data_IF_397359328472
#
_entry.id   IF_397359328472
#
_cell.length_a   1.000
_cell.length_b   1.000
_cell.length_c   1.000
_cell.angle_alpha   90.00
_cell.angle_beta   90.00
_cell.angle_gamma   90.00
#
_symmetry.space_group_name_H-M   'P 1'
#
loop_
_entity.id
_entity.type
_entity.pdbx_description
1 polymer ?
#
# COMPACT_ATOMS: atom_id res chain seq x y z
N UNK A 1 2.08 10.34 16.50
CA UNK A 1 0.84 10.17 16.51
C UNK A 1 0.67 11.08 17.59
N UNK A 2 0.86 11.05 18.65
CA UNK A 2 0.23 11.96 19.99
C UNK A 2 0.34 13.02 19.53
N UNK A 3 1.51 13.86 19.18
CA UNK A 3 1.65 15.66 18.81
C UNK A 3 0.47 15.31 17.62
N UNK A 4 0.50 15.10 16.78
CA UNK A 4 -0.04 15.38 15.81
C UNK A 4 -2.05 15.72 15.89
N UNK A 5 -2.45 14.78 16.69
CA UNK A 5 -3.92 14.69 17.71
C UNK A 5 -4.00 15.79 18.51
N UNK A 6 -2.68 16.30 19.23
CA UNK A 6 -2.57 17.76 19.88
C UNK A 6 -3.03 18.79 19.15
N UNK A 7 -2.42 18.86 17.78
CA UNK A 7 -2.03 19.96 17.09
C UNK A 7 -3.32 20.91 17.04
N UNK A 8 -3.39 22.05 16.74
CA UNK A 8 -4.56 22.87 16.41
C UNK A 8 -4.32 22.96 14.70
N UNK A 9 -5.20 23.08 13.88
CA UNK A 9 -5.02 22.76 12.65
C UNK A 9 -5.08 24.82 12.66
N UNK A 10 -4.10 24.98 11.64
CA UNK A 10 -3.61 26.22 11.30
C UNK A 10 -3.66 26.75 10.15
N UNK A 11 -3.28 26.17 9.42
CA UNK A 11 -3.12 26.31 7.68
C UNK A 11 -3.47 24.94 6.75
N UNK A 12 -3.87 25.31 5.68
CA UNK A 12 -4.21 24.45 4.72
C UNK A 12 -3.07 24.55 3.50
N UNK A 13 -2.67 23.18 3.14
CA UNK A 13 -1.62 22.90 1.76
C UNK A 13 -2.81 22.88 0.42
N UNK A 14 -1.95 23.33 -0.05
CA UNK A 14 -2.81 23.19 -1.67
C UNK A 14 -1.65 23.84 -2.53
N UNK A 15 -1.26 22.80 -3.60
CA UNK A 15 -0.72 22.63 -4.91
C UNK A 15 0.45 22.77 -4.38
N UNK A 16 1.31 21.91 -3.47
CA UNK A 16 3.00 21.79 -3.10
C UNK A 16 3.10 23.56 -2.09
N UNK A 17 2.05 24.22 -1.68
CA UNK A 17 1.86 25.72 -1.00
C UNK A 17 1.21 25.36 0.73
N UNK A 18 1.64 25.73 1.68
CA UNK A 18 1.90 26.44 2.75
C UNK A 18 1.59 28.19 3.04
N UNK A 19 0.32 28.82 3.04
CA UNK A 19 0.34 29.89 3.33
C UNK A 19 -0.43 30.66 3.83
N UNK A 20 0.23 31.63 4.43
CA UNK A 20 -0.36 32.39 5.54
C UNK A 20 -0.19 31.56 7.06
N UNK A 21 0.50 31.16 7.11
CA UNK A 21 1.07 30.70 8.45
C UNK A 21 2.21 31.65 9.31
N UNK A 22 2.07 31.64 10.58
CA UNK A 22 3.13 32.58 11.24
C UNK A 22 4.34 31.77 11.33
N UNK A 23 5.77 32.23 12.22
CA UNK A 23 6.66 31.68 12.18
C UNK A 23 6.41 30.86 13.44
N UNK A 24 7.06 29.54 13.20
CA UNK A 24 6.80 28.32 14.14
C UNK A 24 6.91 26.91 13.66
N UNK A 25 7.31 26.17 14.57
CA UNK A 25 7.02 24.29 14.04
C UNK A 25 5.28 23.94 14.06
N UNK A 26 5.71 23.32 12.80
CA UNK A 26 4.40 22.70 12.54
C UNK A 26 4.49 21.00 12.33
N UNK A 27 3.08 20.46 12.26
CA UNK A 27 3.06 19.18 12.03
C UNK A 27 2.29 18.96 10.71
N UNK A 28 2.77 18.46 9.55
CA UNK A 28 1.84 18.73 8.02
C UNK A 28 1.70 17.28 8.25
N UNK A 29 0.29 16.81 8.14
CA UNK A 29 -0.64 15.38 8.25
C UNK A 29 -0.94 15.41 6.84
N UNK A 30 -1.34 14.30 6.35
CA UNK A 30 -2.67 14.29 5.62
C UNK A 30 -3.65 13.88 6.14
N UNK A 31 -4.92 14.46 5.88
CA UNK A 31 -6.24 14.43 6.69
C UNK A 31 -6.83 13.53 6.17
N UNK A 32 -7.02 13.24 5.15
CA UNK A 32 -7.54 11.95 4.58
C UNK A 32 -7.39 10.66 4.62
N UNK A 33 -6.06 10.37 4.71
CA UNK A 33 -5.04 8.88 5.55
C UNK A 33 -5.85 8.85 6.40
N UNK A 34 -5.73 10.35 7.26
CA UNK A 34 -5.98 10.03 8.92
C UNK A 34 -7.34 9.63 9.49
N UNK A 35 -8.58 10.26 8.32
CA UNK A 35 -9.69 10.07 8.84
C UNK A 35 -10.24 9.21 7.67
N UNK A 36 -9.53 7.93 7.31
CA UNK A 36 -9.91 6.97 6.35
C UNK A 36 -10.04 6.00 7.38
N UNK A 37 -11.76 5.70 7.22
CA UNK A 37 -12.48 4.12 7.89
C UNK A 37 -12.48 3.27 7.33
N UNK A 38 -11.66 2.92 6.04
CA UNK A 38 -10.72 1.78 5.20
C UNK A 38 -9.65 2.58 4.91
N UNK A 39 -8.71 2.32 4.90
CA UNK A 39 -7.28 3.04 4.96
C UNK A 39 -6.94 2.01 3.36
N UNK A 40 -7.58 2.11 2.86
CA UNK A 40 -6.89 1.91 1.07
C UNK A 40 -5.73 2.16 0.43
N UNK A 41 -4.78 1.74 1.26
CA UNK A 41 -3.65 2.02 0.27
C UNK A 41 -2.47 3.08 0.79
N UNK A 42 -2.92 4.88 1.35
CA UNK A 42 -2.07 5.34 1.30
C UNK A 42 -1.11 5.07 2.63
N UNK A 43 0.40 5.11 2.59
CA UNK A 43 1.76 5.11 3.57
C UNK A 43 0.99 6.60 3.93
N UNK A 44 0.57 6.83 4.99
CA UNK A 44 0.66 8.72 5.65
C UNK A 44 1.76 8.62 6.54
N UNK A 45 2.13 10.03 5.44
CA UNK A 45 3.93 10.68 6.24
C UNK A 45 3.41 11.73 7.06
N UNK A 46 3.79 11.92 8.46
CA UNK A 46 4.06 12.89 9.52
C UNK A 46 5.38 13.78 8.62
N UNK A 47 5.25 15.31 8.51
CA UNK A 47 6.44 16.05 8.09
C UNK A 47 6.33 16.73 9.27
N UNK A 48 8.12 17.20 10.10
CA UNK A 48 7.60 18.04 10.86
C UNK A 48 8.32 19.79 9.84
N UNK A 49 8.07 20.50 10.19
CA UNK A 49 8.37 21.70 8.98
C UNK A 49 8.52 22.82 10.34
N UNK A 50 9.77 23.52 9.76
CA UNK A 50 9.98 25.02 10.46
C UNK A 50 9.64 25.94 9.57
N UNK A 51 8.91 26.96 10.19
CA UNK A 51 8.28 28.55 9.65
C UNK A 51 9.37 29.74 9.73
N UNK A 52 9.70 30.38 9.15
CA UNK A 52 10.67 31.38 9.57
C UNK A 52 10.45 32.79 8.50
N UNK A 53 10.49 33.87 9.20
CA UNK A 53 10.58 34.95 8.31
C UNK A 53 8.81 35.35 6.85
N UNK A 54 7.94 34.87 7.48
CA UNK A 54 6.99 34.76 6.51
C UNK A 54 7.41 34.18 5.01
N UNK A 55 8.49 33.65 4.73
CA UNK A 55 8.72 32.88 3.76
C UNK A 55 7.00 32.22 3.65
N UNK A 56 7.24 32.05 1.96
CA UNK A 56 6.41 30.42 1.76
C UNK A 56 7.26 29.52 1.83
N UNK A 57 6.41 28.47 2.53
CA UNK A 57 7.64 26.98 2.64
C UNK A 57 7.00 25.58 1.62
N UNK A 58 7.92 25.67 0.16
CA UNK A 58 7.62 24.65 -0.50
C UNK A 58 7.89 23.60 0.23
N UNK A 59 6.88 22.11 0.30
CA UNK A 59 7.30 20.92 0.68
C UNK A 59 6.69 20.23 0.01
N UNK A 60 7.49 18.98 -0.72
CA UNK A 60 7.32 18.08 -1.48
C UNK A 60 6.95 16.75 -0.83
N UNK A 61 5.87 16.50 -0.44
CA UNK A 61 5.57 14.82 -0.07
C UNK A 61 5.70 13.81 -0.98
N UNK A 62 6.56 13.04 0.14
CA UNK A 62 6.20 11.76 -0.63
C UNK A 62 5.57 10.54 -0.38
N UNK A 63 4.14 11.11 -1.38
CA UNK A 63 3.18 10.46 -0.72
C UNK A 63 3.63 8.67 -1.99
N UNK A 64 3.65 7.54 -1.14
CA UNK A 64 4.12 6.09 -1.86
C UNK A 64 2.98 5.33 -1.67
N UNK A 65 2.48 4.51 -2.41
CA UNK A 65 1.28 3.64 -2.66
C UNK A 65 1.59 2.62 -2.37
N UNK A 66 1.42 1.34 -2.04
CA UNK A 66 1.84 -0.38 -1.88
C UNK A 66 0.72 -0.48 -3.30
N UNK A 67 1.17 -1.38 -3.91
CA UNK A 67 0.58 -1.68 -5.65
C UNK A 67 0.47 -3.08 -5.23
N UNK A 68 -0.73 -3.57 -5.88
CA UNK A 68 -1.73 -5.04 -5.84
C UNK A 68 -1.48 -5.80 -7.29
N UNK A 69 -0.82 -6.83 -7.50
CA UNK A 69 -1.30 -7.22 -9.17
C UNK A 69 -1.52 -8.52 -8.62
N UNK A 70 -2.38 -9.20 -9.47
CA UNK A 70 -3.09 -10.45 -9.58
C UNK A 70 -2.62 -10.81 -10.78
N UNK A 71 -2.00 -12.49 -10.63
CA UNK A 71 -1.92 -13.25 -12.08
C UNK A 71 -2.34 -14.44 -11.89
N UNK A 72 -2.80 -15.36 -13.15
CA UNK A 72 -2.75 -16.48 -13.25
C UNK A 72 -1.76 -17.17 -14.00
N UNK A 73 -1.38 -18.39 -13.66
CA UNK A 73 -0.85 -19.30 -14.50
C UNK A 73 -1.27 -20.00 -15.87
N UNK A 74 -0.85 -19.48 -17.01
CA UNK A 74 -0.71 -20.38 -17.95
C UNK A 74 -0.75 -22.33 -17.50
N UNK A 75 -1.32 -23.28 -18.45
CA UNK A 75 -1.41 -24.27 -18.62
C UNK A 75 0.09 -25.02 -19.08
N UNK A 76 0.39 -24.47 -20.18
CA UNK A 76 1.92 -24.46 -20.93
C UNK A 76 3.04 -23.94 -20.41
N UNK A 77 2.54 -23.24 -19.47
CA UNK A 77 3.80 -21.84 -18.80
C UNK A 77 4.81 -21.46 -19.98
N UNK A 78 4.65 -20.96 -20.99
CA UNK A 78 5.59 -20.55 -21.95
C UNK A 78 5.86 -19.00 -22.15
N UNK A 79 4.80 -18.28 -21.08
CA UNK A 79 5.01 -16.83 -21.32
C UNK A 79 5.25 -16.72 -19.97
N UNK A 80 5.96 -15.55 -19.25
CA UNK A 80 6.21 -15.81 -18.28
C UNK A 80 5.44 -14.48 -17.52
N UNK A 81 5.14 -13.64 -18.81
CA UNK A 81 5.00 -12.08 -18.13
C UNK A 81 5.58 -11.16 -16.92
N UNK A 82 6.85 -11.64 -17.22
CA UNK A 82 7.55 -11.08 -16.21
C UNK A 82 7.39 -11.39 -14.81
N UNK A 83 6.21 -12.27 -14.75
CA UNK A 83 6.03 -12.67 -13.17
C UNK A 83 6.76 -14.38 -12.54
N UNK A 84 7.46 -14.93 -13.89
CA UNK A 84 7.57 -16.19 -13.39
C UNK A 84 6.83 -17.48 -14.08
N UNK A 85 7.33 -18.38 -14.69
CA UNK A 85 7.01 -19.55 -15.23
C UNK A 85 5.46 -19.58 -15.69
N UNK A 86 5.23 -19.10 -16.41
CA UNK A 86 3.76 -18.90 -17.01
C UNK A 86 2.77 -18.12 -16.37
N UNK A 87 3.05 -17.22 -15.73
CA UNK A 87 2.56 -15.76 -14.54
C UNK A 87 1.90 -14.83 -15.30
N UNK A 88 0.66 -14.44 -16.57
CA UNK A 88 0.57 -13.76 -16.67
C UNK A 88 -1.17 -12.64 -16.70
N UNK A 89 -1.93 -12.08 -17.37
CA UNK A 89 -3.24 -11.66 -17.22
C UNK A 89 -4.19 -12.85 -17.53
N UNK A 90 -4.00 -14.14 -18.47
CA UNK A 90 -4.85 -14.59 -18.84
C UNK A 90 -4.52 -16.14 -18.72
N UNK A 91 -5.03 -16.88 -19.03
CA UNK A 91 -5.29 -18.29 -18.59
C UNK A 91 -5.97 -19.19 -19.63
N UNK A 92 -5.76 -20.44 -20.28
CA UNK A 92 -6.52 -21.08 -20.90
C UNK A 92 -6.64 -22.41 -19.68
N UNK A 93 -7.51 -22.78 -19.11
CA UNK A 93 -7.77 -24.09 -18.54
C UNK A 93 -9.03 -25.07 -18.95
N UNK A 94 -8.53 -26.45 -18.48
CA UNK A 94 -10.00 -27.74 -18.92
C UNK A 94 -10.81 -26.84 -17.34
N UNK A 95 -12.28 -27.45 -17.69
CA UNK A 95 -12.43 -27.43 -16.68
C UNK A 95 -12.49 -28.84 -15.25
N UNK A 96 -12.75 -28.22 -14.33
CA UNK A 96 -12.26 -28.92 -12.88
C UNK A 96 -10.87 -29.30 -13.07
N UNK A 97 -10.33 -28.39 -13.45
CA UNK A 97 -9.05 -28.28 -13.34
C UNK A 97 -8.37 -27.46 -11.98
N UNK A 98 -7.09 -27.80 -11.43
CA UNK A 98 -6.52 -26.57 -10.05
C UNK A 98 -5.80 -25.39 -11.42
N UNK A 99 -6.66 -24.20 -10.92
CA UNK A 99 -6.05 -22.94 -11.30
C UNK A 99 -4.93 -22.59 -10.58
N UNK A 100 -3.74 -22.29 -11.00
CA UNK A 100 -2.76 -21.36 -9.82
C UNK A 100 -3.08 -20.12 -10.02
N UNK A 101 -3.08 -19.02 -9.07
CA UNK A 101 -2.97 -17.81 -9.35
C UNK A 101 -1.70 -17.16 -8.30
N UNK A 102 -1.28 -16.06 -8.32
CA UNK A 102 -0.57 -15.61 -7.42
C UNK A 102 -0.68 -14.34 -7.31
N UNK A 103 -0.90 -13.49 -6.15
CA UNK A 103 -0.82 -12.02 -5.60
C UNK A 103 0.34 -11.70 -5.13
N UNK A 104 0.69 -10.53 -5.97
CA UNK A 104 1.60 -9.93 -5.54
C UNK A 104 2.07 -8.37 -5.06
N UNK A 105 1.80 -7.92 -3.41
CA UNK A 105 1.69 -6.99 -3.00
C UNK A 105 3.31 -6.18 -3.19
N UNK A 106 3.58 -4.88 -3.85
CA UNK A 106 4.45 -4.21 -3.34
C UNK A 106 4.85 -3.25 -2.33
N UNK A 107 5.60 -3.01 -1.37
CA UNK A 107 5.16 -1.97 0.23
C UNK A 107 5.77 -0.64 -0.27
N UNK A 108 4.99 0.28 -0.11
CA UNK A 108 5.73 1.69 0.09
C UNK A 108 7.35 1.60 -0.53
N UNK A 109 7.78 2.33 -1.08
CA UNK A 109 9.13 2.84 -0.63
C UNK A 109 9.56 3.41 1.67
N UNK A 110 8.55 3.63 1.60
CA UNK A 110 8.95 4.37 3.37
C UNK A 110 8.66 3.44 4.20
N UNK A 111 8.54 1.92 3.44
CA UNK A 111 7.95 1.14 4.92
C UNK A 111 8.76 0.85 6.24
N UNK A 112 9.99 1.01 6.38
CA UNK A 112 11.14 0.90 7.01
C UNK A 112 10.69 2.03 8.29
N UNK A 113 10.39 3.16 7.82
CA UNK A 113 9.64 4.17 8.99
C UNK A 113 8.55 3.68 9.79
N UNK A 114 7.77 2.78 9.40
CA UNK A 114 6.81 2.33 10.23
C UNK A 114 7.17 0.72 11.35
N UNK A 115 6.80 0.99 12.40
CA UNK A 115 7.11 -0.45 13.37
C UNK A 115 6.46 -1.46 13.24
N UNK A 116 4.80 -1.11 12.63
CA UNK A 116 3.92 -2.40 12.13
C UNK A 116 3.52 -1.41 11.36
N UNK A 117 2.96 -2.58 9.69
CA UNK A 117 2.43 -2.46 9.11
C UNK A 117 1.04 -3.38 9.15
N UNK A 118 0.02 -2.72 8.90
CA UNK A 118 -1.17 -3.83 8.40
C UNK A 118 -1.68 -4.05 6.94
N UNK A 119 -1.39 -5.11 6.49
CA UNK A 119 -2.54 -5.52 5.44
C UNK A 119 -3.20 -6.37 5.28
N UNK A 120 -4.73 -5.92 4.60
CA UNK A 120 -5.62 -7.27 4.32
C UNK A 120 -5.36 -6.85 2.79
N UNK A 121 -5.43 -8.16 2.62
CA UNK A 121 -6.14 -8.76 1.09
C UNK A 121 -7.15 -9.25 1.27
N UNK A 122 -7.92 -8.62 0.30
CA UNK A 122 -9.32 -8.96 -0.33
C UNK A 122 -9.29 -9.80 -1.63
N UNK A 123 -9.82 -10.70 -1.86
CA UNK A 123 -9.80 -11.35 -3.55
C UNK A 123 -11.26 -11.86 -3.72
N UNK A 124 -11.90 -11.76 -4.43
CA UNK A 124 -13.23 -12.16 -4.60
C UNK A 124 -12.94 -12.69 -6.26
N UNK A 125 -12.93 -14.20 -5.91
CA UNK A 125 -13.00 -15.14 -6.98
C UNK A 125 -14.52 -15.35 -8.11
N UNK A 126 -14.63 -15.95 -8.59
CA UNK A 126 -15.88 -16.07 -9.90
C UNK A 126 -16.83 -17.07 -9.14
N UNK A 127 -17.86 -17.24 -9.07
CA UNK A 127 -18.58 -18.72 -8.67
C UNK A 127 -18.24 -19.68 -8.98
N UNK A 128 -17.78 -19.74 -10.02
CA UNK A 128 -17.28 -21.39 -11.06
C UNK A 128 -16.17 -21.86 -10.14
N UNK A 129 -15.13 -20.69 -9.54
CA UNK A 129 -14.15 -21.32 -8.72
C UNK A 129 -14.65 -22.10 -7.54
N UNK A 130 -14.01 -23.15 -7.50
CA UNK A 130 -14.07 -23.85 -5.75
C UNK A 130 -13.11 -22.75 -4.92
N UNK A 131 -12.83 -22.98 -3.44
CA UNK A 131 -12.63 -22.31 -2.81
C UNK A 131 -11.15 -22.70 -3.02
N UNK A 132 -10.25 -21.41 -2.81
CA UNK A 132 -8.56 -21.60 -2.73
C UNK A 132 -7.84 -22.95 -1.89
N UNK A 133 -7.44 -23.57 -2.13
CA UNK A 133 -6.42 -24.35 -1.62
C UNK A 133 -5.26 -23.97 -1.99
N UNK A 134 -4.49 -25.02 -0.82
CA UNK A 134 -2.34 -24.84 -0.88
C UNK A 134 -2.04 -23.06 -1.04
N UNK A 135 -2.64 -22.49 -0.39
CA UNK A 135 -2.04 -21.39 -0.09
C UNK A 135 -0.61 -20.97 0.77
N UNK A 136 -0.11 -20.38 -0.04
CA UNK A 136 1.49 -19.99 0.52
C UNK A 136 1.75 -18.56 0.63
N UNK A 137 1.83 -18.00 1.83
CA UNK A 137 2.33 -16.65 1.62
C UNK A 137 3.75 -16.27 2.05
N UNK A 138 4.08 -15.31 1.47
CA UNK A 138 5.81 -15.29 1.40
C UNK A 138 5.77 -13.05 1.88
N UNK A 139 6.94 -13.00 2.68
CA UNK A 139 7.45 -12.04 2.71
C UNK A 139 9.13 -11.91 2.09
N UNK A 140 9.17 -10.90 1.82
CA UNK A 140 10.60 -11.44 0.61
C UNK A 140 10.89 -12.92 0.65
N UNK A 141 11.74 -13.58 1.15
CA UNK A 141 12.44 -14.50 1.56
C UNK A 141 11.55 -15.73 2.08
N UNK A 142 11.05 -15.06 3.12
CA UNK A 142 10.36 -15.33 4.50
C UNK A 142 9.11 -16.24 3.89
N UNK A 143 9.30 -17.71 4.16
CA UNK A 143 7.64 -18.28 4.13
C UNK A 143 7.23 -17.58 5.44
N UNK A 144 5.65 -17.33 5.35
CA UNK A 144 4.83 -17.20 6.96
C UNK A 144 4.28 -18.60 6.95
N UNK A 145 3.77 -18.55 7.96
CA UNK A 145 2.99 -19.46 9.13
C UNK A 145 2.01 -18.98 9.50
N UNK A 146 0.50 -19.81 8.57
CA UNK A 146 -0.92 -19.26 9.13
C UNK A 146 -0.89 -19.28 10.83
N UNK A 147 -1.76 -18.37 11.35
CA UNK A 147 -1.97 -18.56 12.32
C UNK A 147 -0.99 -18.03 13.96
N UNK A 148 -0.36 -17.50 13.02
CA UNK A 148 1.25 -17.63 13.28
C UNK A 148 1.87 -15.74 13.37
N UNK A 149 1.95 -15.61 11.74
CA UNK A 149 2.32 -14.67 11.02
C UNK A 149 1.45 -14.15 10.24
N UNK A 150 0.39 -14.78 10.09
CA UNK A 150 -0.72 -13.77 9.27
C UNK A 150 -2.26 -14.84 9.57
#
# INVERSE_FOLDING_TARGET
MAVANAATKSGTYSEGVISGIADGYYVMADESAATATDPTGSAFTLGLLQVVGGENVEVTTKIDYPTVVKKVQEDDKTDDGGYGAGFNDVADWDANTDVPFKIIATMPSNIDEYDHYYMNFTDTLDDTFGNPENIVVTAGTKTLVKDTDY
#
